data_IF_252451943024
#
_entry.id   IF_252451943024
#
_cell.length_a   1.000
_cell.length_b   1.000
_cell.length_c   1.000
_cell.angle_alpha   90.00
_cell.angle_beta   90.00
_cell.angle_gamma   90.00
#
_symmetry.space_group_name_H-M   'P 1'
#
loop_
_entity.id
_entity.type
_entity.pdbx_description
1 polymer ?
#
# COMPACT_ATOMS: atom_id res chain seq x y z
N UNK A 1 -30.07 -5.19 24.59
CA UNK A 1 -29.38 -4.58 23.32
C UNK A 1 -28.33 -3.89 23.39
N UNK A 2 -26.63 -4.61 23.85
CA UNK A 2 -25.56 -3.59 23.65
C UNK A 2 -25.27 -2.91 22.16
N UNK A 3 -25.44 -1.67 22.26
CA UNK A 3 -24.74 -0.83 21.17
C UNK A 3 -23.21 -1.31 20.89
N UNK A 4 -22.90 -1.93 19.88
CA UNK A 4 -21.67 -2.03 19.50
C UNK A 4 -20.82 -0.77 18.84
N UNK A 5 -19.69 -0.10 19.50
CA UNK A 5 -19.16 0.82 18.73
C UNK A 5 -18.36 0.16 17.60
N UNK A 6 -18.15 0.76 16.65
CA UNK A 6 -17.07 0.18 15.63
C UNK A 6 -15.66 0.27 15.90
N UNK A 7 -15.72 1.27 16.46
CA UNK A 7 -13.53 1.17 16.97
C UNK A 7 -13.49 0.14 17.84
N UNK A 8 -14.30 -0.41 18.69
CA UNK A 8 -14.15 -1.56 19.54
C UNK A 8 -13.41 -2.89 18.69
N UNK A 9 -13.77 -2.69 17.29
CA UNK A 9 -13.06 -3.78 15.95
C UNK A 9 -11.67 -3.16 15.68
N UNK A 10 -11.31 -2.14 16.07
CA UNK A 10 -9.96 -1.49 14.93
C UNK A 10 -8.49 -2.22 15.42
N UNK A 11 -8.58 -3.34 16.51
CA UNK A 11 -7.40 -4.26 17.03
C UNK A 11 -7.54 -5.28 15.93
N UNK A 12 -9.00 -5.62 15.44
CA UNK A 12 -8.85 -6.77 14.83
C UNK A 12 -8.82 -6.26 13.43
N UNK A 13 -8.98 -5.39 12.71
CA UNK A 13 -8.84 -4.05 11.44
C UNK A 13 -7.24 -3.85 11.60
N UNK A 14 -6.72 -3.97 12.73
CA UNK A 14 -4.98 -3.76 12.55
C UNK A 14 -4.61 -5.01 11.98
N UNK A 15 -4.77 -6.14 12.90
CA UNK A 15 -4.01 -7.29 12.84
C UNK A 15 -4.25 -8.01 11.25
N UNK A 16 -5.78 -7.79 10.79
CA UNK A 16 -5.92 -7.71 9.15
C UNK A 16 -4.97 -7.08 8.26
N UNK A 17 -5.04 -6.23 8.42
CA UNK A 17 -4.11 -5.04 7.57
C UNK A 17 -2.99 -5.38 7.70
N UNK A 18 -2.24 -5.85 8.62
CA UNK A 18 -0.67 -5.91 9.11
C UNK A 18 -0.23 -7.25 8.76
N UNK A 19 -1.21 -8.56 9.12
CA UNK A 19 -1.00 -9.72 8.30
C UNK A 19 -0.95 -9.79 6.85
N UNK A 20 -2.08 -8.86 6.18
CA UNK A 20 -2.12 -8.84 4.37
C UNK A 20 -0.92 -8.07 3.97
N UNK A 21 -0.74 -6.86 4.49
CA UNK A 21 0.55 -6.05 3.62
C UNK A 21 2.39 -7.02 4.25
N UNK A 22 2.43 -8.12 5.51
CA UNK A 22 3.25 -9.14 5.43
C UNK A 22 3.41 -9.63 4.10
N UNK A 23 2.12 -10.66 4.01
CA UNK A 23 1.68 -11.18 3.19
C UNK A 23 2.43 -10.88 2.16
N UNK A 24 1.82 -9.58 1.44
CA UNK A 24 2.42 -8.81 0.00
C UNK A 24 3.65 -8.82 -0.08
N UNK A 25 4.49 -8.20 0.55
CA UNK A 25 5.68 -8.09 1.20
C UNK A 25 6.60 -9.24 0.99
N UNK A 26 6.13 -10.34 1.52
CA UNK A 26 6.91 -11.63 1.45
C UNK A 26 6.51 -12.45 -0.37
N UNK A 27 5.39 -12.21 -0.89
CA UNK A 27 5.52 -12.54 -2.32
C UNK A 27 6.32 -11.57 -2.99
N UNK A 28 6.04 -10.35 -2.94
CA UNK A 28 7.21 -9.16 -3.82
C UNK A 28 8.96 -9.53 -3.30
N UNK A 29 9.28 -9.93 -1.96
CA UNK A 29 10.92 -9.94 -1.63
C UNK A 29 11.43 -11.63 -2.16
N UNK A 30 10.22 -12.69 -1.86
CA UNK A 30 10.41 -13.98 -3.02
C UNK A 30 10.24 -13.66 -4.56
N UNK A 31 9.76 -12.62 -5.14
CA UNK A 31 9.43 -12.55 -7.28
C UNK A 31 8.11 -13.44 -7.25
N UNK A 32 7.32 -13.53 -6.29
CA UNK A 32 6.02 -14.89 -6.41
C UNK A 32 5.09 -13.82 -7.45
N UNK A 33 5.40 -13.23 -8.35
CA UNK A 33 4.79 -11.81 -8.50
C UNK A 33 3.12 -12.20 -9.11
N UNK A 34 3.23 -13.57 -10.14
CA UNK A 34 1.92 -14.31 -10.70
C UNK A 34 0.86 -15.18 -9.27
N UNK A 35 1.57 -15.60 -8.16
CA UNK A 35 0.63 -15.44 -7.26
C UNK A 35 0.02 -14.57 -6.23
N UNK A 36 1.34 -13.63 -6.15
CA UNK A 36 0.49 -12.14 -5.80
C UNK A 36 -0.80 -11.58 -6.70
N UNK A 37 -0.33 -11.63 -7.53
CA UNK A 37 -1.63 -11.14 -8.91
C UNK A 37 -2.81 -12.17 -8.57
N UNK A 38 -3.13 -12.97 -8.37
CA UNK A 38 -4.16 -13.85 -8.57
C UNK A 38 -4.11 -13.40 -7.31
N UNK A 39 -3.80 -13.60 -5.99
CA UNK A 39 -4.33 -13.31 -4.76
C UNK A 39 -4.47 -11.72 -4.45
N UNK A 40 -4.07 -10.46 -4.83
CA UNK A 40 -5.18 -9.22 -5.35
C UNK A 40 -5.85 -9.19 -6.00
N UNK A 41 -6.36 -10.32 -7.06
CA UNK A 41 -7.73 -10.23 -8.08
C UNK A 41 -8.84 -10.91 -7.05
N UNK A 42 -8.21 -11.83 -6.14
CA UNK A 42 -9.49 -12.03 -5.28
C UNK A 42 -10.75 -11.68 -5.43
N UNK A 43 -11.66 -11.95 -4.96
CA UNK A 43 -13.06 -11.46 -4.38
C UNK A 43 -12.69 -12.09 -2.51
N UNK A 44 -12.99 -10.86 -1.99
CA UNK A 44 -13.53 -10.94 -0.16
C UNK A 44 -14.82 -10.78 0.47
N UNK A 45 -15.72 -11.73 1.16
CA UNK A 45 -17.11 -11.24 1.77
C UNK A 45 -16.71 -10.01 2.28
N UNK A 46 -17.48 -8.91 2.27
CA UNK A 46 -17.64 -7.71 2.69
C UNK A 46 -18.57 -8.07 4.23
N UNK A 47 -19.26 -7.00 4.41
CA UNK A 47 -20.26 -6.91 5.44
C UNK A 47 -21.37 -7.44 5.11
N UNK A 48 -22.19 -8.17 5.44
CA UNK A 48 -23.83 -8.65 5.37
C UNK A 48 -24.75 -7.30 5.56
N UNK A 49 -24.97 -6.70 4.33
CA UNK A 49 -26.18 -5.82 4.79
C UNK A 49 -27.52 -6.19 4.65
N UNK A 50 -29.09 -5.52 4.25
CA UNK A 50 -30.15 -5.83 4.13
C UNK A 50 -30.31 -6.62 2.60
N UNK A 51 -29.25 -6.64 2.01
CA UNK A 51 -29.48 -6.57 0.18
C UNK A 51 -28.53 -8.37 0.12
N UNK A 52 -27.65 -8.12 1.21
CA UNK A 52 -26.44 -9.92 1.40
C UNK A 52 -25.43 -9.27 1.69
N UNK A 53 -24.34 -10.47 0.81
CA UNK A 53 -23.09 -9.99 1.35
C UNK A 53 -22.30 -9.18 0.07
N UNK A 54 -21.95 -7.64 0.78
CA UNK A 54 -21.53 -7.30 -0.08
C UNK A 54 -19.59 -7.94 -0.60
N UNK A 55 -19.33 -7.83 -1.79
CA UNK A 55 -18.12 -8.69 -2.21
C UNK A 55 -16.67 -7.64 -2.73
N UNK A 56 -15.98 -7.72 -1.83
CA UNK A 56 -15.15 -6.54 -2.05
C UNK A 56 -13.49 -7.09 -2.30
N UNK A 57 -12.72 -6.42 -3.45
CA UNK A 57 -11.08 -6.64 -3.32
C UNK A 57 -10.77 -6.47 -2.18
N UNK A 58 -9.61 -6.67 -2.51
CA UNK A 58 -8.25 -6.45 -1.11
C UNK A 58 -8.25 -5.39 -0.26
N UNK A 59 -9.11 -4.17 -1.14
CA UNK A 59 -8.98 -2.85 -0.55
C UNK A 59 -9.63 -2.98 1.16
N UNK A 60 -10.96 -4.54 1.27
CA UNK A 60 -11.16 -4.57 2.33
C UNK A 60 -10.41 -4.66 3.50
N UNK A 61 -9.19 -4.92 3.51
CA UNK A 61 -7.90 -5.04 4.34
C UNK A 61 -7.44 -3.30 5.01
N UNK A 62 -7.48 -2.64 4.05
CA UNK A 62 -7.45 -0.79 4.41
C UNK A 62 -8.79 -0.51 5.04
N UNK A 63 -8.61 -0.03 6.41
CA UNK A 63 -9.38 0.73 7.67
C UNK A 63 -8.54 1.93 8.02
N UNK A 64 -9.87 2.74 8.67
CA UNK A 64 -9.18 4.01 9.58
C UNK A 64 -9.52 3.59 10.63
N UNK A 65 -8.75 3.49 11.76
CA UNK A 65 -8.22 3.49 13.12
C UNK A 65 -8.41 4.13 13.81
N UNK A 66 -9.49 4.82 14.38
CA UNK A 66 -10.39 5.87 14.77
C UNK A 66 -9.20 5.75 16.42
N UNK A 67 -9.68 4.46 16.90
CA UNK A 67 -8.93 3.99 18.09
C UNK A 67 -7.30 4.44 18.63
N UNK A 68 -6.65 4.39 17.12
CA UNK A 68 -5.02 4.67 17.45
C UNK A 68 -5.23 6.33 17.00
N UNK A 69 -5.84 7.28 16.32
CA UNK A 69 -6.04 8.17 16.27
C UNK A 69 -6.03 9.10 17.79
N UNK A 70 -7.97 8.31 18.42
CA UNK A 70 -7.67 8.96 19.76
C UNK A 70 -6.41 8.76 20.96
N UNK A 71 -6.10 7.53 20.59
CA UNK A 71 -4.82 7.21 21.68
C UNK A 71 -3.45 8.20 21.68
N UNK A 72 -3.21 8.70 20.29
CA UNK A 72 -2.25 9.56 19.72
C UNK A 72 -2.40 10.93 20.72
N UNK A 73 -3.91 11.12 20.42
CA UNK A 73 -4.05 12.64 20.64
C UNK A 73 -4.18 12.51 22.83
N UNK A 74 -5.32 11.38 23.04
CA UNK A 74 -5.49 11.23 24.55
C UNK A 74 -4.08 11.30 25.16
N UNK A 75 -2.85 10.73 24.39
CA UNK A 75 -1.38 10.30 25.16
C UNK A 75 -0.56 11.31 24.98
N UNK A 76 -0.88 11.90 24.44
CA UNK A 76 -0.09 13.21 23.37
C UNK A 76 1.42 12.69 22.69
N UNK A 77 1.02 11.70 22.15
CA UNK A 77 2.42 11.55 21.10
C UNK A 77 3.35 11.87 20.67
N UNK A 78 2.30 12.99 19.79
CA UNK A 78 2.49 13.70 19.12
C UNK A 78 3.07 13.00 17.50
N UNK A 79 2.63 11.75 17.25
CA UNK A 79 2.99 10.81 15.77
C UNK A 79 1.90 11.37 14.78
N UNK A 80 2.97 11.65 13.75
CA UNK A 80 2.06 11.51 12.60
C UNK A 80 1.30 10.41 12.13
N UNK A 81 1.76 9.06 12.38
CA UNK A 81 1.12 7.85 12.04
C UNK A 81 1.08 7.34 13.51
N UNK A 82 0.91 7.13 14.34
CA UNK A 82 0.37 5.76 15.00
C UNK A 82 0.25 4.51 14.82
N UNK A 83 -0.06 4.43 13.65
CA UNK A 83 -0.37 3.07 13.20
C UNK A 83 1.14 2.54 12.23
N UNK A 84 1.92 3.78 11.13
CA UNK A 84 2.66 3.47 10.63
C UNK A 84 4.07 3.54 12.00
N UNK A 85 3.74 3.78 13.21
CA UNK A 85 4.91 3.58 13.95
C UNK A 85 4.88 2.30 15.11
N UNK A 86 3.71 1.51 14.98
CA UNK A 86 3.57 0.61 15.73
C UNK A 86 3.50 -0.49 13.90
N UNK A 87 3.42 -0.51 12.86
CA UNK A 87 4.17 -1.57 12.39
C UNK A 87 5.61 -1.75 11.99
N UNK A 88 6.61 -0.59 12.01
CA UNK A 88 7.78 -0.13 12.27
C UNK A 88 8.56 -1.00 13.02
N UNK A 89 7.75 -0.94 14.82
CA UNK A 89 8.60 -0.98 15.66
C UNK A 89 8.55 -2.59 15.14
N UNK A 90 7.15 -3.22 15.37
CA UNK A 90 6.77 -4.65 14.79
C UNK A 90 7.92 -5.41 14.21
N UNK A 91 8.13 -4.72 12.88
CA UNK A 91 8.89 -5.12 12.00
C UNK A 91 9.98 -5.94 12.28
N UNK A 92 11.30 -5.09 13.49
CA UNK A 92 11.97 -5.13 13.48
C UNK A 92 12.57 -6.48 14.46
N UNK A 93 11.28 -7.46 14.63
CA UNK A 93 11.25 -8.57 15.10
C UNK A 93 10.91 -9.82 14.37
N UNK A 94 10.90 -9.46 12.74
CA UNK A 94 10.51 -10.23 12.21
C UNK A 94 11.94 -10.56 10.62
N UNK A 95 11.65 -11.26 10.05
CA UNK A 95 12.69 -11.89 9.32
C UNK A 95 12.25 -10.88 7.65
N UNK A 96 11.00 -10.04 7.56
CA UNK A 96 10.61 -8.86 6.52
C UNK A 96 10.86 -7.83 7.24
N UNK A 97 11.79 -6.94 6.31
CA UNK A 97 12.54 -6.02 6.92
C UNK A 97 11.09 -4.55 6.86
N UNK A 98 11.21 -3.53 6.99
CA UNK A 98 10.31 -2.44 7.49
C UNK A 98 10.45 -1.97 5.80
N UNK A 99 11.52 -1.66 5.03
CA UNK A 99 11.68 -1.30 3.81
C UNK A 99 11.36 -2.16 2.41
N UNK A 100 10.66 -4.13 2.89
CA UNK A 100 9.72 -4.69 2.36
C UNK A 100 8.51 -4.31 2.59
N UNK A 101 7.92 -3.66 3.67
CA UNK A 101 6.54 -3.41 3.98
C UNK A 101 6.41 -2.33 3.36
N UNK A 102 7.22 -1.31 3.26
CA UNK A 102 6.89 0.31 2.43
C UNK A 102 7.09 -0.27 1.23
N UNK A 103 7.72 -0.96 0.22
CA UNK A 103 7.57 -1.61 -0.91
C UNK A 103 6.23 -2.01 -1.26
N UNK A 104 5.67 -3.21 -0.25
CA UNK A 104 4.77 -3.60 -0.34
C UNK A 104 3.31 -2.76 -0.42
N UNK A 105 3.66 -1.78 0.48
CA UNK A 105 2.42 -0.56 0.97
C UNK A 105 2.15 0.47 -0.79
N UNK A 106 3.36 0.74 -1.09
CA UNK A 106 3.58 1.68 -2.19
C UNK A 106 3.13 0.63 -3.53
N UNK A 107 3.32 -0.87 -3.83
CA UNK A 107 2.64 -1.32 -5.01
C UNK A 107 1.43 -1.87 -4.65
N UNK A 108 -0.11 -1.54 -3.18
CA UNK A 108 -0.59 -1.58 -3.21
C UNK A 108 -0.90 -0.43 -3.57
N UNK A 109 -0.81 0.19 -3.18
CA UNK A 109 -1.45 2.15 -3.61
C UNK A 109 -1.34 2.30 -4.94
N UNK A 110 0.31 1.93 -5.86
CA UNK A 110 -0.26 2.30 -7.77
C UNK A 110 -0.98 1.10 -7.95
N UNK A 111 -1.35 0.40 -7.55
CA UNK A 111 -2.45 -1.02 -8.35
C UNK A 111 -4.23 -0.39 -7.73
N UNK A 112 -3.95 -0.16 -6.64
CA UNK A 112 -5.40 0.02 -6.00
C UNK A 112 -5.88 1.79 -7.18
N UNK A 113 -4.95 2.51 -7.12
CA UNK A 113 -5.40 4.07 -7.65
C UNK A 113 -5.25 3.57 -9.48
N UNK A 114 -4.63 2.61 -9.75
CA UNK A 114 -4.78 2.12 -11.51
C UNK A 114 -5.85 1.65 -11.64
N UNK A 115 -6.44 0.35 -10.95
CA UNK A 115 -7.34 -0.41 -11.46
C UNK A 115 -8.90 -0.07 -10.59
N UNK A 116 -8.94 0.35 -9.10
CA UNK A 116 -10.05 0.79 -8.61
C UNK A 116 -10.28 2.10 -8.93
N UNK A 117 -11.30 2.00 -9.56
CA UNK A 117 -11.60 3.57 -9.85
C UNK A 117 -12.95 3.77 -8.67
N UNK A 118 -12.30 3.89 -7.53
CA UNK A 118 -13.84 4.24 -6.18
C UNK A 118 -13.51 5.33 -5.70
N UNK A 119 -14.08 6.17 -5.49
CA UNK A 119 -14.10 7.41 -5.03
C UNK A 119 -13.56 7.74 -3.48
N UNK A 120 -14.43 6.62 -3.21
CA UNK A 120 -15.11 6.46 -1.89
C UNK A 120 -13.81 5.49 -1.04
N UNK A 121 -12.95 4.43 -1.66
CA UNK A 121 -12.25 3.55 -0.98
C UNK A 121 -10.67 3.34 -2.16
N UNK A 122 -9.80 4.26 -0.88
CA UNK A 122 -8.34 4.26 -1.52
C UNK A 122 -7.62 3.63 -0.63
N UNK A 123 -6.58 2.49 -1.20
CA UNK A 123 -5.25 2.65 -0.21
C UNK A 123 -4.40 3.36 -0.18
N UNK A 124 -4.89 3.82 0.75
CA UNK A 124 -3.53 5.07 1.84
C UNK A 124 -2.54 4.04 2.46
N UNK A 125 -1.26 4.43 1.74
CA UNK A 125 -0.25 3.75 2.18
C UNK A 125 0.70 4.36 3.44
N UNK A 126 0.29 4.12 4.47
CA UNK A 126 0.29 4.52 6.26
C UNK A 126 2.23 3.87 6.08
N UNK A 127 2.59 2.94 5.66
CA UNK A 127 4.31 3.30 5.95
C UNK A 127 5.04 4.14 5.01
N UNK A 128 4.41 4.50 4.36
CA UNK A 128 4.93 5.88 3.41
C UNK A 128 5.42 7.02 4.09
N UNK A 129 4.82 7.19 4.99
CA UNK A 129 5.36 8.53 5.59
C UNK A 129 7.01 8.59 5.88
N UNK A 130 7.51 7.45 5.81
CA UNK A 130 8.77 7.00 6.39
C UNK A 130 9.98 7.22 4.95
N UNK A 131 9.04 7.30 4.12
CA UNK A 131 9.84 7.58 2.61
C UNK A 131 10.40 8.84 2.19
N UNK A 132 9.96 10.18 3.03
CA UNK A 132 10.28 11.17 2.98
C UNK A 132 11.72 11.49 2.57
N UNK A 133 12.21 10.97 3.25
CA UNK A 133 14.10 11.17 3.11
C UNK A 133 14.53 9.77 2.45
N UNK A 134 13.87 8.88 1.72
CA UNK A 134 14.06 8.01 0.92
C UNK A 134 15.06 8.12 0.03
N UNK A 135 16.36 8.43 -0.21
CA UNK A 135 17.09 8.53 -1.48
C UNK A 135 16.93 7.85 -2.61
N UNK A 136 16.70 6.66 -2.21
CA UNK A 136 16.93 5.27 -3.24
C UNK A 136 15.37 4.81 -3.53
N UNK A 137 15.21 3.92 -4.76
CA UNK A 137 13.57 3.78 -5.34
C UNK A 137 13.59 2.25 -4.59
N UNK A 138 12.33 1.86 -4.70
CA UNK A 138 12.22 0.66 -3.82
C UNK A 138 12.51 -0.15 -4.69
N UNK A 139 13.08 -1.48 -3.74
CA UNK A 139 14.16 -2.36 -4.41
C UNK A 139 13.37 -3.04 -5.88
N UNK A 140 12.22 -3.50 -6.31
CA UNK A 140 11.62 -3.97 -7.43
C UNK A 140 11.92 -3.20 -8.47
N UNK A 141 11.36 -1.81 -8.78
CA UNK A 141 11.57 -0.98 -9.49
C UNK A 141 12.92 -0.76 -9.72
N UNK A 142 13.54 -0.65 -8.97
CA UNK A 142 15.00 -0.11 -8.95
C UNK A 142 15.70 -1.67 -9.80
N UNK A 143 15.00 -2.52 -9.96
CA UNK A 143 15.71 -3.93 -10.50
C UNK A 143 14.88 -3.85 -11.84
N UNK A 144 13.68 -3.21 -11.65
CA UNK A 144 12.49 -2.71 -13.09
C UNK A 144 13.88 -2.09 -13.88
N UNK A 145 15.03 -1.34 -13.80
CA UNK A 145 15.22 -0.83 -15.21
C UNK A 145 16.21 -2.04 -15.85
N UNK A 146 15.99 -3.64 -15.72
CA UNK A 146 16.34 -4.27 -17.10
C UNK A 146 14.75 -5.12 -17.13
N UNK A 147 14.70 -4.64 -18.53
CA UNK A 147 13.04 -4.73 -19.40
C UNK A 147 12.49 -6.24 -18.87
N UNK A 148 13.85 -7.20 -18.90
CA UNK A 148 13.19 -8.68 -18.75
C UNK A 148 12.69 -9.25 -17.41
N UNK A 149 13.16 -7.82 -15.72
CA UNK A 149 12.71 -7.99 -15.09
C UNK A 149 11.35 -7.49 -15.05
N UNK A 150 11.23 -6.12 -15.78
CA UNK A 150 9.99 -5.57 -15.42
C UNK A 150 8.69 -6.30 -16.15
N UNK A 151 9.29 -7.25 -17.32
CA UNK A 151 7.93 -7.91 -17.70
C UNK A 151 7.49 -8.89 -16.73
N UNK A 152 8.41 -9.54 -15.58
CA UNK A 152 7.46 -10.75 -15.30
C UNK A 152 7.13 -9.78 -13.70
N UNK A 153 7.19 -8.42 -13.17
CA UNK A 153 7.00 -7.61 -12.43
C UNK A 153 5.74 -6.84 -12.40
N UNK A 154 5.15 -6.94 -13.55
CA UNK A 154 4.07 -5.81 -14.19
C UNK A 154 2.95 -6.28 -13.83
N UNK A 155 2.58 -7.72 -13.51
CA UNK A 155 1.10 -7.99 -13.39
C UNK A 155 0.72 -8.18 -11.70
N UNK A 156 1.78 -8.02 -10.98
CA UNK A 156 1.69 -7.74 -9.55
C UNK A 156 1.72 -6.14 -9.09
N UNK A 157 2.16 -5.06 -10.12
CA UNK A 157 1.49 -3.72 -9.91
C UNK A 157 0.38 -3.63 -10.97
N UNK A 158 -0.18 -4.38 -11.73
CA UNK A 158 -1.28 -4.03 -12.42
C UNK A 158 -1.30 -3.34 -13.30
N UNK A 159 0.20 -3.24 -14.18
CA UNK A 159 0.17 -2.36 -15.60
C UNK A 159 0.23 -3.93 -16.51
N UNK A 160 -0.06 -3.13 -17.56
CA UNK A 160 0.28 -3.77 -18.89
C UNK A 160 1.33 -3.35 -19.85
N UNK A 161 2.28 -2.41 -19.42
CA UNK A 161 3.58 -1.88 -19.80
C UNK A 161 3.95 -0.94 -19.56
N UNK A 162 5.68 -0.65 -19.46
CA UNK A 162 6.40 0.48 -18.71
C UNK A 162 5.56 1.97 -19.26
N UNK A 163 5.26 2.46 -20.35
CA UNK A 163 4.64 3.30 -20.82
C UNK A 163 3.50 3.91 -20.31
N UNK A 164 2.63 2.43 -20.39
CA UNK A 164 1.68 2.81 -18.91
C UNK A 164 1.96 3.67 -17.35
N UNK A 165 2.49 2.75 -16.84
CA UNK A 165 3.32 2.84 -15.59
C UNK A 165 3.64 4.30 -15.62
N UNK A 166 4.51 4.40 -16.38
CA UNK A 166 5.19 6.28 -16.90
C UNK A 166 3.99 7.29 -16.59
N UNK A 167 3.28 7.24 -17.69
CA UNK A 167 2.25 8.05 -17.74
C UNK A 167 1.20 8.04 -17.10
N UNK A 168 1.43 7.00 -16.19
CA UNK A 168 0.35 6.79 -14.87
C UNK A 168 0.77 7.95 -13.45
N UNK A 169 2.28 7.72 -13.72
CA UNK A 169 3.63 8.13 -12.59
C UNK A 169 3.00 10.14 -12.87
N UNK A 170 2.78 10.27 -14.15
CA UNK A 170 3.25 11.58 -14.55
C UNK A 170 1.86 12.20 -14.25
N UNK A 171 0.72 11.35 -14.07
CA UNK A 171 -0.34 12.07 -13.98
C UNK A 171 -0.35 12.77 -12.05
N UNK A 172 0.28 12.71 -11.24
CA UNK A 172 1.07 13.08 -9.75
C UNK A 172 1.30 14.19 -10.15
N UNK A 173 2.52 14.70 -11.33
CA UNK A 173 2.77 15.53 -11.73
C UNK A 173 2.19 16.78 -12.26
N UNK A 174 1.08 16.59 -13.17
CA UNK A 174 0.44 17.62 -13.98
C UNK A 174 -0.92 17.27 -13.40
N UNK A 175 -1.38 17.77 -12.20
CA UNK A 175 -2.58 17.81 -10.85
C UNK A 175 -4.04 16.88 -11.27
N UNK A 176 -3.49 15.73 -11.92
CA UNK A 176 -4.82 15.33 -12.32
C UNK A 176 -5.06 14.22 -11.46
N UNK A 177 -4.23 14.12 -10.70
CA UNK A 177 -3.91 12.86 -8.76
C UNK A 177 -3.29 13.38 -7.92
N UNK A 178 -3.53 13.56 -6.90
CA UNK A 178 -3.36 13.65 -5.77
C UNK A 178 -2.39 12.84 -4.81
N UNK A 179 -1.37 13.14 -4.37
CA UNK A 179 -0.24 12.45 -3.65
C UNK A 179 -0.90 12.44 -2.28
N UNK A 180 -0.69 11.11 -1.74
CA UNK A 180 -1.24 11.03 -0.29
C UNK A 180 -0.87 12.29 0.50
N UNK A 181 -1.10 12.57 1.26
CA UNK A 181 0.09 13.42 2.43
C UNK A 181 -0.14 13.18 4.00
N UNK A 182 0.82 13.38 4.57
CA UNK A 182 0.54 13.22 6.53
C UNK A 182 0.88 14.61 6.44
N UNK A 183 -0.05 15.55 6.96
CA UNK A 183 0.34 16.93 7.19
C UNK A 183 1.32 17.82 6.45
N UNK A 184 2.62 17.37 6.52
CA UNK A 184 3.57 18.11 5.67
C UNK A 184 4.41 17.30 4.68
N UNK A 185 4.35 16.16 5.27
CA UNK A 185 5.17 15.19 4.63
C UNK A 185 4.28 14.66 3.49
N UNK A 186 5.14 14.17 2.21
CA UNK A 186 4.51 13.52 1.27
C UNK A 186 5.16 12.43 0.93
N UNK A 187 5.11 11.38 -0.23
CA UNK A 187 6.11 10.78 -0.82
C UNK A 187 6.13 10.95 -2.51
N UNK A 188 7.64 10.27 -2.82
CA UNK A 188 7.25 10.84 -4.33
C UNK A 188 7.51 9.70 -5.40
N UNK A 189 5.99 9.41 -5.90
CA UNK A 189 5.62 8.17 -6.81
C UNK A 189 7.35 8.45 -7.52
N UNK A 190 7.29 9.10 -8.86
CA UNK A 190 8.28 8.99 -9.25
C UNK A 190 9.85 8.43 -9.05
N UNK A 191 10.00 8.89 -7.88
CA UNK A 191 11.31 8.44 -7.17
C UNK A 191 11.58 7.27 -6.73
N UNK A 192 10.22 6.76 -5.83
CA UNK A 192 9.90 5.50 -5.58
C UNK A 192 9.69 4.20 -6.49
N UNK A 193 9.30 4.79 -7.73
CA UNK A 193 9.19 3.85 -8.91
C UNK A 193 10.47 3.69 -9.84
N UNK A 194 11.15 4.62 -9.08
CA UNK A 194 12.55 4.94 -10.67
C UNK A 194 12.30 5.40 -11.84
N UNK A 195 11.13 5.95 -11.98
CA UNK A 195 10.16 5.87 -13.33
C UNK A 195 10.94 6.54 -14.55
N UNK A 196 12.11 7.22 -14.01
CA UNK A 196 12.88 7.90 -15.44
C UNK A 196 14.15 6.55 -16.16
N UNK A 197 14.21 5.50 -14.84
CA UNK A 197 15.17 4.68 -15.50
C UNK A 197 14.64 3.52 -15.28
N UNK A 198 13.00 2.96 -15.91
CA UNK A 198 12.53 1.94 -15.79
C UNK A 198 12.71 1.41 -17.28
N UNK A 199 13.17 0.14 -17.72
CA UNK A 199 13.71 -0.49 -18.66
C UNK A 199 14.58 0.21 -19.65
N UNK A 200 15.71 0.76 -18.72
CA UNK A 200 16.45 1.20 -19.36
C UNK A 200 17.91 0.40 -19.80
N UNK A 201 17.80 -0.93 -19.20
CA UNK A 201 18.96 -2.16 -19.09
C UNK A 201 18.37 -2.86 -19.72
N UNK A 202 18.84 -3.62 -21.19
CA UNK A 202 18.94 -4.74 -21.62
C UNK A 202 18.45 -6.11 -20.51
#
# INVERSE_FOLDING_TARGET
TGSFYEHEFDVFKFIAYELFLYYVAILLKYEKFIDLDEFLDKQYMGSEDSYGYDVEGYLIFYNYLKSLDYRNRRLNCRKLSLFADIIKERAKHLSIDFSDLMQADFVLFLRAEHLIHNDWRRWYPQTLIYSEYRRKPMEIFFRAQSKKYFEKMKCAIGFDDVQELKSFIEEYYTEKRDIPRWQHCSFSPKGLANSDNLCSKR
#
